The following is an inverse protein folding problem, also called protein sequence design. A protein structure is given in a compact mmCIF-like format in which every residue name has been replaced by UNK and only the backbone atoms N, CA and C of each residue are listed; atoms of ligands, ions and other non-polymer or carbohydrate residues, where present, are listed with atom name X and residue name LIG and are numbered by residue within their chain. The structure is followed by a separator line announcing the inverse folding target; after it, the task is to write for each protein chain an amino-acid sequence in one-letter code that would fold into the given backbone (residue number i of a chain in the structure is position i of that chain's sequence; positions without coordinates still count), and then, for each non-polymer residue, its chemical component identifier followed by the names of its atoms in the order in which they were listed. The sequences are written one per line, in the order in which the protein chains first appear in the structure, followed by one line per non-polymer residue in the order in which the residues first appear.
data_IF_598832951007
#
_entry.id   IF_598832951007
#
_cell.length_a   1.000
_cell.length_b   1.000
_cell.length_c   1.000
_cell.angle_alpha   90.00
_cell.angle_beta   90.00
_cell.angle_gamma   90.00
#
_symmetry.space_group_name_H-M   'P 1'
#
loop_
_entity.id
_entity.type
_entity.pdbx_description
1 polymer ?
#
# COMPACT_ATOMS: atom_id res chain seq x y z
N UNK A 1 3.97 -1.27 -73.60
CA UNK A 1 2.98 -1.99 -73.27
C UNK A 1 3.78 -2.84 -72.45
N UNK A 2 3.19 -2.80 -71.24
CA UNK A 2 2.43 -2.85 -69.90
C UNK A 2 3.19 -2.73 -68.73
N UNK A 3 2.80 -1.63 -67.97
CA UNK A 3 3.29 -1.15 -66.74
C UNK A 3 2.17 -2.25 -65.83
N UNK A 4 2.57 -3.35 -65.44
CA UNK A 4 1.77 -3.58 -64.38
C UNK A 4 1.24 -3.14 -62.86
N UNK A 5 0.57 -2.83 -62.52
CA UNK A 5 0.23 -2.12 -61.51
C UNK A 5 0.50 -3.10 -60.21
N UNK A 6 1.15 -2.50 -59.19
CA UNK A 6 1.20 -2.97 -57.81
C UNK A 6 0.45 -2.32 -57.20
N UNK A 7 -0.39 -3.12 -56.09
CA UNK A 7 -1.28 -2.39 -55.34
C UNK A 7 -0.80 -2.08 -53.96
N UNK A 8 -1.10 -0.68 -53.62
CA UNK A 8 -0.53 -0.68 -52.16
C UNK A 8 -0.79 -1.78 -50.92
N UNK A 9 -0.46 -2.33 -50.60
CA UNK A 9 -0.91 -3.50 -49.22
C UNK A 9 -1.44 -2.57 -48.06
N UNK A 10 -2.37 -2.89 -47.56
CA UNK A 10 -3.21 -2.45 -46.12
C UNK A 10 -2.01 -1.46 -45.29
N UNK A 11 -2.57 -0.65 -44.71
CA UNK A 11 -2.46 0.64 -44.20
C UNK A 11 -3.22 -0.68 -42.39
N UNK A 12 -1.92 -1.10 -42.00
CA UNK A 12 -2.98 -1.53 -40.42
C UNK A 12 -3.34 -0.50 -39.65
N UNK A 13 -4.38 -0.43 -39.60
CA UNK A 13 -5.05 0.08 -38.32
C UNK A 13 -4.71 -0.59 -36.85
N UNK A 14 -3.65 0.11 -36.46
CA UNK A 14 -3.11 0.19 -35.13
C UNK A 14 -4.52 -0.01 -34.34
N UNK A 15 -5.08 -0.70 -33.77
CA UNK A 15 -6.02 -0.62 -32.36
C UNK A 15 -4.75 0.01 -31.72
N UNK A 16 -5.60 0.76 -30.81
CA UNK A 16 -4.37 1.45 -29.83
C UNK A 16 -5.64 0.39 -28.55
N UNK A 17 -4.08 -0.40 -28.34
CA UNK A 17 -4.42 -1.04 -26.68
C UNK A 17 -3.54 -0.38 -25.87
N UNK A 18 -4.18 1.03 -25.27
CA UNK A 18 -4.04 1.75 -24.33
C UNK A 18 -5.03 1.72 -23.51
N UNK A 19 -5.54 0.50 -23.02
CA UNK A 19 -6.85 0.18 -22.15
C UNK A 19 -6.34 0.54 -20.78
N UNK A 20 -5.14 -0.01 -20.13
CA UNK A 20 -4.80 -0.46 -18.77
C UNK A 20 -3.95 0.87 -17.93
N UNK A 21 -3.50 1.57 -18.71
CA UNK A 21 -2.84 2.50 -17.58
C UNK A 21 -3.74 4.09 -17.74
N UNK A 22 -4.42 4.25 -18.21
CA UNK A 22 -5.08 5.74 -18.47
C UNK A 22 -5.70 5.70 -17.04
N UNK A 23 -6.30 4.90 -16.59
CA UNK A 23 -6.83 4.44 -15.05
C UNK A 23 -6.18 4.91 -14.10
N UNK A 24 -4.72 4.05 -13.89
CA UNK A 24 -3.91 4.25 -12.59
C UNK A 24 -3.34 6.00 -13.01
N UNK A 25 -3.06 6.56 -13.82
CA UNK A 25 -2.61 7.21 -13.79
C UNK A 25 -3.60 8.37 -13.78
N UNK A 26 -4.72 8.47 -13.88
CA UNK A 26 -5.78 9.57 -13.33
C UNK A 26 -6.19 9.48 -11.65
N UNK A 27 -6.15 8.43 -11.19
CA UNK A 27 -6.36 8.53 -9.55
C UNK A 27 -4.90 9.31 -9.22
N UNK A 28 -3.57 8.51 -9.40
CA UNK A 28 -2.46 9.19 -8.83
C UNK A 28 -2.85 10.71 -8.51
N UNK A 29 -3.05 11.16 -9.86
CA UNK A 29 -3.29 13.12 -10.61
C UNK A 29 -4.83 12.95 -9.11
N UNK A 30 -5.48 12.71 -8.95
CA UNK A 30 -6.94 13.01 -8.11
C UNK A 30 -6.68 13.22 -6.75
N UNK A 31 -5.77 11.88 -6.27
CA UNK A 31 -5.16 11.77 -4.96
C UNK A 31 -4.20 12.56 -4.26
N UNK A 32 -3.00 13.02 -5.59
CA UNK A 32 -1.62 13.09 -5.21
C UNK A 32 -0.92 12.15 -4.58
N UNK A 33 -1.03 10.81 -4.22
CA UNK A 33 -0.57 9.67 -3.82
C UNK A 33 0.01 8.72 -4.71
N UNK A 34 1.01 8.03 -5.16
CA UNK A 34 1.69 7.25 -5.82
C UNK A 34 2.46 6.19 -5.08
N UNK A 35 2.18 4.86 -5.46
CA UNK A 35 2.91 3.68 -5.19
C UNK A 35 4.62 4.00 -5.84
N UNK A 36 5.21 4.23 -4.83
CA UNK A 36 6.64 3.76 -4.55
C UNK A 36 7.13 2.72 -4.50
N UNK A 37 6.76 1.96 -3.61
CA UNK A 37 7.57 0.64 -3.67
C UNK A 37 6.31 -0.56 -3.16
N UNK A 38 6.89 -1.66 -3.58
CA UNK A 38 5.88 -2.97 -2.69
C UNK A 38 6.88 -3.92 -2.96
N UNK A 39 6.63 -4.45 -1.15
CA UNK A 39 7.35 -5.97 -0.88
C UNK A 39 6.50 -6.93 -0.59
N UNK A 40 6.81 -8.04 -1.05
CA UNK A 40 6.33 -9.29 -0.38
C UNK A 40 6.50 -9.76 0.94
N UNK A 41 5.95 -10.82 1.32
CA UNK A 41 6.00 -11.18 3.26
C UNK A 41 7.29 -11.30 3.42
N UNK A 42 8.55 -11.38 2.58
CA UNK A 42 9.88 -12.15 3.28
C UNK A 42 10.50 -10.62 2.58
N UNK A 43 10.13 -9.51 2.20
CA UNK A 43 10.96 -8.07 2.30
C UNK A 43 11.36 -8.45 0.06
N UNK A 44 11.36 -9.46 -0.28
CA UNK A 44 11.67 -9.27 -1.71
C UNK A 44 10.64 -7.97 -2.53
N UNK A 45 10.97 -7.50 -3.34
CA UNK A 45 10.83 -6.21 -3.76
C UNK A 45 9.93 -6.56 -5.15
N UNK A 46 8.00 -5.79 -5.05
CA UNK A 46 7.64 -6.65 -6.07
C UNK A 46 7.37 -5.92 -7.56
N UNK A 47 7.67 -4.23 -6.56
CA UNK A 47 7.32 -3.32 -7.78
C UNK A 47 7.69 -2.15 -7.45
N UNK A 48 8.07 -1.29 -8.02
CA UNK A 48 8.85 0.54 -7.68
C UNK A 48 10.13 0.64 -7.16
N UNK A 49 10.97 0.61 -6.60
CA UNK A 49 12.10 1.19 -6.31
C UNK A 49 12.35 1.51 -4.57
N UNK A 50 13.31 0.81 -3.81
CA UNK A 50 13.73 1.37 -2.43
C UNK A 50 14.12 2.50 -2.23
N UNK A 51 14.96 2.88 -3.28
CA UNK A 51 15.78 4.34 -2.85
C UNK A 51 15.16 5.37 -3.25
N UNK A 52 14.00 5.03 -4.31
CA UNK A 52 12.94 6.15 -4.36
C UNK A 52 12.38 6.22 -2.90
N UNK A 53 11.79 5.06 -2.73
CA UNK A 53 10.83 5.10 -1.10
C UNK A 53 11.85 5.79 0.30
N UNK A 54 12.98 5.47 0.36
CA UNK A 54 14.22 6.45 1.10
C UNK A 54 14.04 7.30 1.12
N UNK A 55 14.44 7.47 -0.58
CA UNK A 55 14.61 9.49 -0.73
C UNK A 55 13.35 10.07 -0.20
N UNK A 56 12.20 9.40 -0.41
CA UNK A 56 10.83 10.31 -0.13
C UNK A 56 10.94 10.55 0.96
N UNK A 57 11.31 9.72 1.90
CA UNK A 57 10.71 9.99 3.25
C UNK A 57 11.90 10.57 3.99
N UNK A 58 13.41 10.71 3.65
CA UNK A 58 14.40 11.69 3.97
C UNK A 58 14.24 12.89 3.36
N UNK A 59 13.60 12.94 2.28
CA UNK A 59 12.85 14.47 1.90
C UNK A 59 11.56 14.93 2.72
N UNK A 60 11.08 14.38 3.84
CA UNK A 60 10.29 14.74 4.41
C UNK A 60 8.92 14.44 4.14
N UNK A 61 8.53 13.39 3.14
CA UNK A 61 7.20 13.61 2.23
C UNK A 61 6.73 12.23 3.14
N UNK A 62 5.32 12.65 2.78
CA UNK A 62 4.03 11.99 3.60
C UNK A 62 4.00 10.41 3.59
N UNK A 63 3.61 9.88 4.20
CA UNK A 63 3.73 8.04 3.61
C UNK A 63 2.49 7.66 4.07
N UNK A 64 2.19 6.79 3.19
CA UNK A 64 1.10 5.84 3.84
C UNK A 64 1.59 4.15 3.34
N UNK A 65 0.98 3.25 3.81
CA UNK A 65 1.04 1.71 3.69
C UNK A 65 0.05 1.00 3.64
N UNK A 66 -0.33 0.49 2.92
CA UNK A 66 -1.58 -0.40 2.52
C UNK A 66 -0.86 -1.81 2.43
N UNK A 67 -2.10 -2.94 3.13
CA UNK A 67 -1.75 -4.24 3.32
C UNK A 67 -3.51 -5.25 2.99
N UNK A 68 -3.45 -6.24 2.89
CA UNK A 68 -4.41 -6.91 2.90
C UNK A 68 -4.21 -7.60 4.54
N UNK A 69 -5.57 -7.41 5.64
CA UNK A 69 -5.62 -7.88 6.35
C UNK A 69 -6.29 -9.17 6.32
N UNK A 70 -7.43 -9.70 7.42
CA UNK A 70 -7.78 -10.62 7.43
C UNK A 70 -9.15 -10.42 6.90
N UNK A 71 -10.40 -11.97 6.58
CA UNK A 71 -11.68 -11.40 5.96
C UNK A 71 -11.64 -10.39 4.88
N UNK A 72 -10.59 -10.61 4.06
CA UNK A 72 -10.62 -9.45 2.77
C UNK A 72 -10.19 -7.86 3.11
N UNK A 73 -10.00 -7.66 4.21
CA UNK A 73 -9.96 -6.33 4.11
C UNK A 73 -8.64 -5.64 3.93
N UNK A 74 -8.92 -4.92 3.05
CA UNK A 74 -8.35 -3.62 2.94
C UNK A 74 -7.70 -2.63 3.69
N UNK A 75 -6.56 -3.03 4.62
CA UNK A 75 -5.97 -1.74 5.88
C UNK A 75 -4.95 -0.62 4.42
N UNK A 76 -5.14 0.44 5.04
CA UNK A 76 -4.37 1.91 4.80
C UNK A 76 -4.01 2.33 5.59
N UNK A 77 -3.18 2.52 6.31
CA UNK A 77 -2.22 3.36 7.31
C UNK A 77 -1.58 4.35 7.34
N UNK A 78 -1.62 5.82 7.80
CA UNK A 78 -0.53 7.17 7.54
C UNK A 78 0.48 6.23 8.55
N UNK A 79 1.61 7.22 8.10
CA UNK A 79 3.01 6.66 8.35
C UNK A 79 2.92 7.89 9.98
N UNK A 80 2.54 7.95 10.69
CA UNK A 80 2.61 9.21 12.18
C UNK A 80 4.26 9.39 12.35
N UNK A 81 4.91 8.19 12.11
CA UNK A 81 6.26 8.18 12.32
C UNK A 81 6.98 7.02 10.89
N UNK A 82 7.89 7.83 10.73
CA UNK A 82 8.64 6.75 9.46
C UNK A 82 10.67 7.19 10.25
N UNK A 83 11.15 5.89 9.78
CA UNK A 83 12.48 5.74 9.81
C UNK A 83 13.26 5.25 8.77
N UNK A 84 14.47 5.55 8.38
CA UNK A 84 15.52 5.09 7.36
C UNK A 84 16.60 4.45 8.01
N UNK A 85 17.18 3.54 7.64
CA UNK A 85 18.43 3.07 8.42
C UNK A 85 18.82 2.10 7.25
N UNK A 86 20.12 2.12 6.67
CA UNK A 86 20.75 1.21 5.60
C UNK A 86 20.24 0.57 4.44
N UNK A 87 19.17 1.41 4.09
CA UNK A 87 18.45 1.03 2.78
C UNK A 87 16.93 0.38 3.41
N UNK A 88 17.02 0.54 4.48
CA UNK A 88 15.29 -0.11 5.01
C UNK A 88 14.44 0.87 5.39
N UNK A 89 13.45 0.68 5.35
CA UNK A 89 11.94 1.98 5.50
C UNK A 89 11.21 1.54 6.64
N UNK A 90 11.16 2.04 8.12
CA UNK A 90 9.68 1.53 8.57
C UNK A 90 8.94 2.75 8.36
N UNK A 91 8.05 2.12 9.34
CA UNK A 91 6.25 2.98 9.41
C UNK A 91 5.86 2.61 10.32
N UNK A 92 5.00 3.62 11.55
CA UNK A 92 4.43 3.33 12.54
C UNK A 92 3.49 4.30 12.94
N UNK A 93 2.15 3.29 13.46
CA UNK A 93 1.11 4.43 13.79
C UNK A 93 0.20 3.87 14.87
N UNK A 94 0.29 4.38 15.66
CA UNK A 94 -0.01 4.82 17.38
C UNK A 94 -1.73 4.64 17.12
N UNK A 95 -2.08 5.40 16.22
CA UNK A 95 -4.10 5.63 16.30
C UNK A 95 -4.84 4.79 15.55
N UNK A 96 -4.55 3.44 15.45
CA UNK A 96 -5.22 2.42 14.97
C UNK A 96 -6.22 2.26 16.92
N UNK A 97 -7.80 2.01 16.79
CA UNK A 97 -8.36 1.42 16.96
C UNK A 97 -9.16 0.01 17.03
N UNK A 98 -9.07 -0.70 17.91
CA UNK A 98 -9.60 -1.94 17.09
C UNK A 98 -10.74 -2.28 16.69
N UNK A 99 -10.59 -2.49 15.06
CA UNK A 99 -11.99 -2.53 14.61
C UNK A 99 -12.09 -4.59 14.84
N UNK A 100 -13.66 -4.85 14.33
CA UNK A 100 -14.62 -6.33 13.91
C UNK A 100 -15.01 -6.05 12.90
N UNK A 101 -15.54 -7.31 12.54
CA UNK A 101 -16.61 -7.36 11.49
C UNK A 101 -18.16 -7.38 12.54
N UNK A 102 -19.17 -7.03 12.09
CA UNK A 102 -20.47 -6.53 12.62
C UNK A 102 -21.51 -7.95 12.46
N UNK A 103 -21.38 -8.15 10.93
CA UNK A 103 -22.32 -9.06 10.76
C UNK A 103 -21.65 -10.73 10.40
N UNK A 104 -22.56 -11.11 10.01
CA UNK A 104 -21.80 -12.80 9.74
C UNK A 104 -21.44 -12.61 8.42
N UNK A 105 -21.64 -11.99 7.96
CA UNK A 105 -20.98 -12.00 6.33
C UNK A 105 -19.60 -11.30 6.27
N UNK A 106 -19.09 -10.54 7.22
CA UNK A 106 -18.39 -9.52 7.39
C UNK A 106 -18.77 -7.84 5.92
N UNK A 107 -19.56 -8.09 6.01
CA UNK A 107 -19.71 -6.77 4.97
C UNK A 107 -19.89 -5.21 5.87
N UNK A 108 -20.05 -5.47 7.16
CA UNK A 108 -20.21 -4.08 7.33
C UNK A 108 -19.02 -4.07 8.99
N UNK A 109 -17.62 -3.31 9.54
CA UNK A 109 -16.96 -2.73 10.12
C UNK A 109 -17.33 -1.80 11.23
N UNK A 110 -17.13 -2.00 12.46
CA UNK A 110 -17.38 -1.62 13.61
C UNK A 110 -16.23 -1.68 14.87
N UNK A 111 -16.72 -0.70 15.48
CA UNK A 111 -15.51 -1.37 17.32
C UNK A 111 -16.42 -2.11 18.05
N UNK A 112 -15.20 -2.65 18.86
CA UNK A 112 -15.25 -3.64 19.57
C UNK A 112 -15.97 -2.94 20.85
N UNK A 113 -16.62 -3.92 21.82
CA UNK A 113 -17.10 -3.47 23.02
C UNK A 113 -15.90 -3.78 23.97
N UNK A 114 -14.93 -4.08 24.33
CA UNK A 114 -13.76 -3.95 24.63
C UNK A 114 -12.46 -3.59 23.80
N UNK A 115 -12.92 -2.32 23.25
CA UNK A 115 -11.76 -1.50 22.57
C UNK A 115 -10.59 -1.41 22.77
N UNK A 116 -9.69 -1.60 21.95
CA UNK A 116 -7.85 -1.54 22.50
C UNK A 116 -7.49 -0.90 21.07
N UNK A 117 -6.14 -0.21 21.25
CA UNK A 117 -5.79 0.47 20.21
C UNK A 117 -4.37 -0.82 19.91
N UNK A 118 -4.30 -0.74 18.81
CA UNK A 118 -3.24 -1.20 18.35
C UNK A 118 -2.17 -0.29 17.89
N UNK A 119 -0.73 -0.56 18.58
CA UNK A 119 0.19 0.40 17.85
C UNK A 119 1.18 -0.97 16.84
N UNK A 120 0.69 -0.19 16.02
CA UNK A 120 1.63 -0.60 14.88
C UNK A 120 2.71 -0.83 14.21
N UNK A 121 3.94 -1.35 14.13
CA UNK A 121 5.14 -1.05 13.37
C UNK A 121 5.34 -2.17 11.87
N UNK A 122 5.44 -1.78 10.69
CA UNK A 122 5.95 -1.83 9.39
C UNK A 122 7.40 -1.92 9.00
N UNK A 123 7.62 -2.66 8.22
CA UNK A 123 9.08 -2.02 7.28
C UNK A 123 9.19 -3.15 6.26
N UNK A 124 10.04 -2.25 5.29
CA UNK A 124 10.37 -3.13 3.66
C UNK A 124 10.74 -4.54 3.88
N UNK A 125 11.49 -5.02 5.01
CA UNK A 125 11.54 -6.44 5.15
C UNK A 125 9.89 -7.77 4.83
N UNK A 126 8.82 -6.37 5.09
CA UNK A 126 7.40 -7.46 4.84
C UNK A 126 7.17 -7.59 6.77
N UNK A 127 8.02 -7.07 7.61
CA UNK A 127 7.52 -7.45 8.83
C UNK A 127 6.27 -6.60 9.62
N UNK A 128 5.67 -6.87 9.88
CA UNK A 128 4.49 -6.40 11.17
C UNK A 128 4.53 -6.12 12.77
N UNK A 129 4.26 -5.46 13.35
CA UNK A 129 4.86 -5.88 15.19
C UNK A 129 3.64 -4.86 14.81
N UNK A 130 3.06 -5.39 16.03
CA UNK A 130 1.41 -5.30 17.01
C UNK A 130 1.37 -5.05 17.97
N UNK A 131 1.79 -4.10 19.04
CA UNK A 131 0.86 -4.27 20.40
C UNK A 131 -0.57 -4.26 20.54
N UNK A 132 -1.20 -4.69 21.65
CA UNK A 132 -2.23 -4.12 21.72
C UNK A 132 -2.32 -3.56 23.01
N UNK A 133 -3.01 -2.59 23.30
CA UNK A 133 -3.40 -1.63 24.64
C UNK A 133 -5.03 -1.60 25.02
N UNK A 134 -5.53 -1.78 26.38
CA UNK A 134 -6.72 -1.67 25.99
C UNK A 134 -7.80 -0.52 26.37
N UNK A 135 -8.13 0.46 25.62
CA UNK A 135 -8.77 1.85 25.26
C UNK A 135 -9.06 2.80 27.20
N UNK A 136 -8.59 3.42 27.44
CA UNK A 136 -8.86 3.74 28.71
C UNK A 136 -8.08 3.19 30.19
N UNK A 137 -7.74 2.30 30.00
CA UNK A 137 -6.93 1.57 31.15
C UNK A 137 -5.59 1.07 29.99
N UNK A 138 -4.39 1.67 30.29
CA UNK A 138 -3.40 1.28 29.85
C UNK A 138 -2.64 0.11 29.95
N UNK A 139 -3.27 -1.23 30.12
CA UNK A 139 -2.96 -1.99 29.86
C UNK A 139 -2.62 -3.14 28.54
N UNK A 140 -1.38 -3.72 28.96
CA UNK A 140 -0.92 -4.68 27.76
C UNK A 140 -1.98 -5.78 27.32
N UNK A 141 -2.64 -6.10 25.99
CA UNK A 141 -3.18 -7.18 25.82
C UNK A 141 -2.94 -8.14 25.15
N UNK A 142 -1.47 -7.72 25.05
CA UNK A 142 -0.23 -9.27 24.05
C UNK A 142 0.17 -8.51 22.39
N UNK A 143 0.96 -9.12 22.08
CA UNK A 143 2.39 -8.87 20.63
C UNK A 143 1.44 -9.94 19.88
N UNK A 144 1.45 -9.22 18.54
CA UNK A 144 1.19 -10.23 17.80
C UNK A 144 2.40 -9.54 16.51
N UNK A 145 3.21 -10.58 15.81
CA UNK A 145 3.90 -10.57 15.07
C UNK A 145 4.09 -11.62 13.81
N UNK A 146 4.39 -10.80 12.71
CA UNK A 146 3.53 -11.31 11.34
C UNK A 146 4.47 -10.86 9.53
N UNK A 147 4.69 -11.74 9.15
CA UNK A 147 4.96 -11.07 7.76
C UNK A 147 4.19 -11.03 6.56
N UNK A 148 3.71 -9.99 6.30
CA UNK A 148 2.84 -9.71 5.46
C UNK A 148 3.15 -8.96 4.25
N UNK A 149 2.67 -8.84 2.97
CA UNK A 149 3.06 -7.89 1.87
C UNK A 149 2.43 -6.33 2.08
N UNK A 150 3.20 -5.74 1.69
CA UNK A 150 3.16 -4.13 1.73
C UNK A 150 3.38 -3.16 0.44
N UNK A 151 2.41 -2.43 0.21
CA UNK A 151 2.77 -1.26 -0.60
C UNK A 151 3.10 0.25 -0.19
N UNK A 152 4.10 0.81 -0.63
CA UNK A 152 4.04 2.03 0.16
C UNK A 152 3.76 3.25 -0.98
N UNK A 153 3.00 4.08 -0.41
CA UNK A 153 2.72 5.17 -0.99
C UNK A 153 3.06 6.37 -0.06
N UNK A 154 3.48 7.31 -1.34
CA UNK A 154 4.22 8.54 -0.77
C UNK A 154 3.22 9.56 -1.63
N UNK A 155 3.02 10.81 -0.97
CA UNK A 155 2.15 12.07 -1.24
C UNK A 155 3.22 13.02 -2.24
N UNK A 156 2.80 13.07 -3.39
CA UNK A 156 3.49 14.05 -4.78
C UNK A 156 2.93 15.39 -4.46
N UNK A 157 2.89 16.71 -4.25
CA UNK A 157 2.12 17.95 -4.67
C UNK A 157 3.28 18.50 -5.44
#
# INVERSE_FOLDING_TARGET
MKKQCALCILALLTLFVAGSSAFAATWEQQTGWVKVYQNDAQGNKLSGDIDSLTAAISNGADVKVSYAGSNNLTMSLHCEWTAVKDGYAACMNTSHISIRSMDADNSKFGFQDNAYHWYVMLNTEGKLDMSRWSVGANTNRGHTQNQIALSWWVRIH
#
